data_IF_339658587498
#
_entry.id   IF_339658587498
#
_cell.length_a   1.000
_cell.length_b   1.000
_cell.length_c   1.000
_cell.angle_alpha   90.00
_cell.angle_beta   90.00
_cell.angle_gamma   90.00
#
_symmetry.space_group_name_H-M   'P 1'
#
loop_
_entity.id
_entity.type
_entity.pdbx_description
1 polymer ?
#
# COMPACT_ATOMS: atom_id res chain seq x y z
N UNK A 1 -13.74 -22.59 -15.74
CA UNK A 1 -12.88 -22.89 -15.02
C UNK A 1 -12.27 -21.94 -14.87
N UNK A 2 -11.98 -21.16 -13.91
CA UNK A 2 -10.72 -20.32 -13.40
C UNK A 2 -9.74 -20.96 -12.81
N UNK A 3 -8.38 -20.77 -12.99
CA UNK A 3 -7.57 -21.11 -12.25
C UNK A 3 -6.69 -20.09 -11.75
N UNK A 4 -5.85 -20.04 -10.52
CA UNK A 4 -4.79 -18.66 -9.70
C UNK A 4 -3.82 -19.57 -9.50
N UNK A 5 -2.52 -18.89 -10.67
CA UNK A 5 -1.06 -19.74 -10.10
C UNK A 5 -0.55 -18.98 -9.10
N UNK A 6 -0.91 -19.72 -7.94
CA UNK A 6 -0.25 -19.12 -6.27
C UNK A 6 1.28 -18.69 -6.35
N UNK A 7 1.99 -17.85 -6.40
CA UNK A 7 3.13 -18.06 -6.21
C UNK A 7 3.67 -18.45 -4.36
N UNK A 8 4.18 -18.88 -4.16
CA UNK A 8 5.21 -19.52 -2.94
C UNK A 8 5.38 -18.04 -2.20
N UNK A 9 5.77 -17.07 -2.48
CA UNK A 9 6.20 -15.98 -1.72
C UNK A 9 5.35 -15.05 -2.47
N UNK A 10 4.22 -14.29 -1.72
CA UNK A 10 4.04 -13.26 -2.38
C UNK A 10 3.39 -11.69 -1.11
N UNK A 11 3.35 -11.17 -1.00
CA UNK A 11 2.93 -9.79 -0.05
C UNK A 11 2.17 -8.59 -1.03
N UNK A 12 1.28 -8.14 -1.17
CA UNK A 12 0.42 -7.33 -1.94
C UNK A 12 1.45 -5.67 -2.35
N UNK A 13 1.69 -5.49 -0.56
CA UNK A 13 2.21 -4.25 -0.30
C UNK A 13 3.33 -4.26 -1.69
N UNK A 14 4.59 -5.20 -1.48
CA UNK A 14 5.70 -5.53 -2.05
C UNK A 14 5.64 -5.97 -3.65
N UNK A 15 4.80 -6.68 -3.84
CA UNK A 15 4.75 -7.28 -5.07
C UNK A 15 3.70 -6.95 -6.22
N UNK A 16 2.73 -5.57 -5.82
CA UNK A 16 1.66 -5.16 -6.31
C UNK A 16 2.00 -3.30 -6.30
N UNK A 17 1.65 -2.87 -4.74
CA UNK A 17 1.86 -1.23 -4.72
C UNK A 17 3.16 -0.93 -4.96
N UNK A 18 4.10 -1.41 -4.72
CA UNK A 18 5.88 -0.59 -4.54
C UNK A 18 6.33 -0.94 -6.12
N UNK A 19 5.81 -2.58 -6.39
CA UNK A 19 6.38 -2.27 -8.08
C UNK A 19 5.43 -1.10 -9.04
N UNK A 20 4.28 -1.07 -8.50
CA UNK A 20 3.39 0.08 -9.21
C UNK A 20 4.14 1.29 -8.58
N UNK A 21 4.56 1.84 -7.80
CA UNK A 21 5.09 2.95 -7.18
C UNK A 21 6.06 3.08 -8.49
N UNK A 22 7.10 2.41 -8.78
CA UNK A 22 8.08 2.06 -9.66
C UNK A 22 7.58 2.27 -10.48
N UNK A 23 7.30 1.45 -11.34
CA UNK A 23 7.20 1.45 -13.07
C UNK A 23 6.19 2.83 -13.48
N UNK A 24 5.08 3.35 -12.37
CA UNK A 24 4.36 4.01 -12.97
C UNK A 24 3.84 4.88 -11.62
N UNK A 25 5.05 5.72 -11.57
CA UNK A 25 4.94 6.54 -10.26
C UNK A 25 4.24 8.08 -9.83
N UNK A 26 3.62 8.68 -11.02
CA UNK A 26 2.48 8.82 -11.71
C UNK A 26 0.88 8.62 -11.35
N UNK A 27 1.13 7.24 -11.33
CA UNK A 27 -0.49 6.97 -11.65
C UNK A 27 -1.06 7.14 -10.32
N UNK A 28 -2.33 7.63 -10.65
CA UNK A 28 -3.48 7.85 -9.56
C UNK A 28 -3.62 6.46 -9.18
N UNK A 29 -3.97 6.34 -7.76
CA UNK A 29 -4.47 5.18 -6.83
C UNK A 29 -5.22 5.17 -5.98
N UNK A 30 -5.38 6.34 -4.98
CA UNK A 30 -6.06 6.68 -4.25
C UNK A 30 -6.92 7.92 -4.38
N UNK A 31 -8.29 8.17 -4.57
CA UNK A 31 -8.91 9.41 -4.65
C UNK A 31 -9.56 9.34 -3.00
N UNK A 32 -8.95 10.03 -1.95
CA UNK A 32 -10.10 10.20 -1.08
C UNK A 32 -10.63 11.93 -0.82
N UNK A 33 -12.05 11.68 -0.21
CA UNK A 33 -13.06 12.85 -0.03
C UNK A 33 -13.11 13.16 1.29
N UNK A 34 -14.15 13.97 1.88
CA UNK A 34 -14.33 14.53 2.79
C UNK A 34 -15.98 15.16 2.79
N UNK A 35 -16.81 15.12 3.39
CA UNK A 35 -18.03 15.72 3.24
C UNK A 35 -17.50 17.19 4.05
N UNK A 36 -16.73 17.92 3.89
CA UNK A 36 -16.43 19.87 3.76
C UNK A 36 -15.98 19.89 2.69
N UNK A 37 -15.89 19.05 1.00
CA UNK A 37 -15.32 19.35 -0.03
C UNK A 37 -13.64 19.47 -0.32
N UNK A 38 -13.04 18.59 1.10
CA UNK A 38 -11.24 18.33 0.75
C UNK A 38 -11.24 17.09 -0.27
N UNK A 39 -10.65 17.13 -1.06
CA UNK A 39 -10.05 16.21 -2.02
C UNK A 39 -8.71 15.90 -1.91
N UNK A 40 -8.30 14.63 -1.67
CA UNK A 40 -7.59 14.15 -1.34
C UNK A 40 -6.89 13.20 -3.12
N UNK A 41 -5.67 13.35 -4.22
CA UNK A 41 -5.77 12.34 -5.09
C UNK A 41 -3.91 11.72 -4.72
N UNK A 42 -3.76 10.40 -4.43
CA UNK A 42 -3.01 9.60 -3.81
C UNK A 42 -2.30 8.98 -5.25
N UNK A 43 -0.95 8.91 -5.53
CA UNK A 43 -0.67 7.80 -6.76
C UNK A 43 0.15 6.94 -6.04
N UNK A 44 0.12 5.95 -7.07
CA UNK A 44 1.14 4.61 -6.02
C UNK A 44 2.49 5.15 -5.75
N UNK A 45 3.30 5.77 -5.94
CA UNK A 45 4.31 6.61 -5.09
C UNK A 45 3.85 7.06 -3.95
N UNK A 46 2.94 7.79 -3.46
CA UNK A 46 2.19 8.45 -2.69
C UNK A 46 1.99 7.26 -1.53
N UNK A 47 1.24 6.40 -2.21
CA UNK A 47 1.09 4.86 -1.22
C UNK A 47 2.00 4.33 -0.67
N UNK A 48 3.46 3.86 -1.33
CA UNK A 48 4.81 3.34 -0.93
C UNK A 48 4.96 3.83 0.00
N UNK A 49 5.11 5.22 0.25
CA UNK A 49 6.05 5.78 1.13
C UNK A 49 5.14 6.14 2.39
N UNK A 50 3.78 6.51 2.15
CA UNK A 50 2.66 6.58 2.89
C UNK A 50 2.57 5.34 4.11
N UNK A 51 2.43 4.16 3.42
CA UNK A 51 2.41 2.75 4.00
C UNK A 51 3.87 2.18 4.58
N UNK A 52 4.83 2.67 4.10
CA UNK A 52 6.11 2.20 4.89
C UNK A 52 6.41 3.19 5.63
N UNK A 53 5.89 3.98 6.08
CA UNK A 53 5.92 5.14 6.92
C UNK A 53 4.99 4.68 8.22
N UNK A 54 3.89 3.79 8.15
CA UNK A 54 3.12 3.28 8.74
C UNK A 54 3.51 2.04 9.54
N UNK A 55 4.04 1.05 8.07
CA UNK A 55 4.95 0.13 8.88
C UNK A 55 5.94 0.64 9.88
N UNK A 56 6.93 1.48 9.58
CA UNK A 56 8.14 1.96 10.38
C UNK A 56 7.26 2.37 12.45
N UNK A 57 6.08 2.99 12.55
CA UNK A 57 5.10 3.50 13.51
C UNK A 57 4.71 1.85 13.60
N UNK A 58 4.56 1.18 13.34
CA UNK A 58 3.87 -0.39 13.73
C UNK A 58 4.97 -0.81 14.40
N UNK A 59 6.36 -1.02 13.71
CA UNK A 59 7.51 -1.43 13.96
C UNK A 59 7.59 -0.58 15.50
N UNK A 60 8.15 0.84 15.67
CA UNK A 60 8.06 1.39 16.63
C UNK A 60 7.30 1.60 18.34
N UNK A 61 6.28 0.81 18.11
CA UNK A 61 5.02 0.51 18.85
C UNK A 61 5.11 -0.98 19.26
N UNK A 62 6.12 -1.51 18.36
CA UNK A 62 6.93 -3.05 18.72
C UNK A 62 6.08 -4.02 18.19
N UNK A 63 5.07 -3.63 17.33
CA UNK A 63 4.30 -4.74 16.59
C UNK A 63 5.28 -5.45 15.93
N UNK A 64 4.80 -6.95 16.05
CA UNK A 64 5.68 -8.04 15.44
C UNK A 64 4.59 -8.73 14.58
N UNK A 65 5.37 -9.67 13.24
CA UNK A 65 4.86 -10.97 12.57
C UNK A 65 3.55 -11.55 13.19
N UNK A 66 2.56 -11.61 12.57
CA UNK A 66 1.74 -12.23 13.64
C UNK A 66 0.74 -11.65 14.61
N UNK A 67 1.62 -10.57 15.09
CA UNK A 67 0.39 -9.74 16.00
C UNK A 67 -1.11 -9.39 15.34
N UNK A 68 -1.91 -9.12 16.32
CA UNK A 68 -3.06 -8.36 16.03
C UNK A 68 -3.56 -7.00 15.81
N UNK A 69 -3.86 -6.63 14.88
CA UNK A 69 -3.83 -5.03 15.10
C UNK A 69 -5.18 -4.39 14.37
#
# INVERSE_FOLDING_TARGET
NYSVNVPHNFNFAYDIIDEWGKNFPNKEALYWTDDGGIDKILTFTDLTKLSNQAANIFLSLGIKKGDTV
#
